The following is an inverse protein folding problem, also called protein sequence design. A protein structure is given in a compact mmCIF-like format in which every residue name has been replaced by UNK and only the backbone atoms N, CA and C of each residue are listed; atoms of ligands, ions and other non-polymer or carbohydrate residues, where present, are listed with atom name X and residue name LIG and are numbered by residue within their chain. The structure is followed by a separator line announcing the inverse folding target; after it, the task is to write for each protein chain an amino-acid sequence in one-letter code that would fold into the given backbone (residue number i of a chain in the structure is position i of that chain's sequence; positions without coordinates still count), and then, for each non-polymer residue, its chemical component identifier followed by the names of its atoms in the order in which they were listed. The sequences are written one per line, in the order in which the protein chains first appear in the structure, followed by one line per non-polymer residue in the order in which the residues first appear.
data_IF_165306217491
#
_entry.id   IF_165306217491
#
_cell.length_a   1.000
_cell.length_b   1.000
_cell.length_c   1.000
_cell.angle_alpha   90.00
_cell.angle_beta   90.00
_cell.angle_gamma   90.00
#
_symmetry.space_group_name_H-M   'P 1'
#
loop_
_entity.id
_entity.type
_entity.pdbx_description
1 polymer ?
#
# COMPACT_ATOMS: atom_id res chain seq x y z
N UNK A 1 -17.04 20.30 1.41
CA UNK A 1 -16.11 19.85 2.06
C UNK A 1 -14.96 20.56 2.67
N UNK A 2 -15.07 21.30 3.78
CA UNK A 2 -13.86 21.64 3.94
C UNK A 2 -12.76 21.49 4.58
N UNK A 3 -12.91 20.39 5.67
CA UNK A 3 -11.71 19.52 6.15
C UNK A 3 -11.79 18.31 5.48
N UNK A 4 -10.69 17.78 4.40
CA UNK A 4 -10.95 16.23 4.08
C UNK A 4 -10.12 15.52 4.87
N UNK A 5 -9.98 14.55 5.76
CA UNK A 5 -9.49 14.01 6.57
C UNK A 5 -8.16 13.12 5.81
N UNK A 6 -8.45 12.42 4.51
CA UNK A 6 -7.53 11.01 3.64
C UNK A 6 -6.34 12.32 3.69
N UNK A 7 -6.28 13.49 2.32
CA UNK A 7 -5.82 14.54 2.61
C UNK A 7 -5.30 14.96 3.64
N UNK A 8 -5.71 15.36 4.66
CA UNK A 8 -4.71 15.14 5.96
C UNK A 8 -3.62 14.61 6.70
N UNK A 9 -4.07 13.47 6.87
CA UNK A 9 -3.22 11.89 7.01
C UNK A 9 -2.35 12.30 5.76
N UNK A 10 -2.49 12.42 4.61
CA UNK A 10 -1.62 12.27 3.46
C UNK A 10 -0.75 13.68 4.13
N UNK A 11 -1.08 14.97 4.40
CA UNK A 11 0.15 15.80 4.44
C UNK A 11 1.10 15.64 5.94
N UNK A 12 0.22 14.88 6.85
CA UNK A 12 0.95 14.66 8.13
C UNK A 12 2.52 13.25 7.45
N UNK A 13 2.18 12.48 6.39
CA UNK A 13 3.16 11.70 5.78
C UNK A 13 3.82 12.54 5.40
N UNK A 14 3.46 13.72 4.78
CA UNK A 14 4.52 14.52 3.57
C UNK A 14 5.52 15.12 4.59
N UNK A 15 5.28 15.70 5.38
CA UNK A 15 5.76 16.43 7.01
C UNK A 15 6.84 15.39 7.04
N UNK A 16 6.43 14.26 7.48
CA UNK A 16 7.37 13.25 8.12
C UNK A 16 8.42 13.04 6.65
N UNK A 17 8.25 12.81 6.07
CA UNK A 17 9.12 12.68 4.40
C UNK A 17 10.67 13.84 4.97
N UNK A 18 9.26 15.50 4.65
CA UNK A 18 10.16 16.56 5.11
C UNK A 18 11.09 16.68 5.94
N UNK A 19 10.77 15.86 6.86
CA UNK A 19 11.52 16.21 8.19
C UNK A 19 12.80 15.31 8.23
N UNK A 20 12.67 14.19 7.95
CA UNK A 20 13.34 13.22 7.47
C UNK A 20 14.47 13.81 6.51
N UNK A 21 14.15 14.09 5.35
CA UNK A 21 14.67 14.44 4.54
C UNK A 21 15.78 15.92 4.76
N UNK A 22 15.09 16.70 5.27
CA UNK A 22 15.77 18.08 5.96
C UNK A 22 16.13 18.03 7.45
N UNK A 23 16.25 16.97 8.25
CA UNK A 23 16.48 16.98 9.31
C UNK A 23 15.48 18.04 10.25
N UNK A 24 14.81 18.36 9.73
CA UNK A 24 13.29 19.28 10.54
C UNK A 24 12.19 18.09 12.00
N UNK A 25 13.16 18.65 13.00
CA UNK A 25 12.33 18.06 13.66
C UNK A 25 11.13 19.11 14.22
N UNK A 26 10.86 20.30 13.48
CA UNK A 26 9.75 21.29 13.91
C UNK A 26 8.63 20.48 13.23
N UNK A 27 8.58 20.37 11.84
CA UNK A 27 7.93 19.35 11.13
C UNK A 27 7.43 17.99 11.08
N UNK A 28 8.72 17.47 12.34
CA UNK A 28 8.37 16.07 12.66
C UNK A 28 7.46 16.05 13.11
N UNK A 29 7.38 17.31 14.85
CA UNK A 29 6.40 17.50 15.77
C UNK A 29 5.20 18.39 15.05
N UNK A 30 4.54 18.69 14.32
CA UNK A 30 3.87 19.12 13.44
C UNK A 30 2.64 17.91 12.71
N UNK A 31 3.37 16.83 12.08
CA UNK A 31 3.20 16.02 11.85
C UNK A 31 2.41 15.00 12.89
N UNK A 32 2.94 14.92 14.21
CA UNK A 32 2.65 14.01 15.22
C UNK A 32 1.14 14.47 16.07
N UNK A 33 1.68 16.17 15.56
CA UNK A 33 0.23 16.72 16.18
C UNK A 33 -1.00 16.62 15.32
N UNK A 34 -0.62 16.48 13.94
CA UNK A 34 -1.77 16.35 13.37
C UNK A 34 -2.32 15.10 13.29
N UNK A 35 -1.71 14.02 13.20
CA UNK A 35 -2.38 12.62 13.68
C UNK A 35 -3.07 12.83 15.04
N UNK A 36 -2.85 13.61 15.84
CA UNK A 36 -3.78 13.57 17.41
C UNK A 36 -4.74 14.01 16.72
N UNK A 37 -5.05 15.48 16.15
CA UNK A 37 -6.17 15.78 15.83
C UNK A 37 -7.14 14.99 14.84
N UNK A 38 -6.30 14.13 14.05
CA UNK A 38 -6.99 13.62 12.99
C UNK A 38 -7.67 12.52 13.61
N UNK A 39 -6.73 11.74 15.12
CA UNK A 39 -7.64 10.65 15.81
C UNK A 39 -8.64 11.01 16.71
N UNK A 40 -8.58 12.28 17.25
CA UNK A 40 -9.50 13.05 17.94
C UNK A 40 -10.73 13.39 17.05
N UNK A 41 -10.98 13.74 15.92
CA UNK A 41 -12.13 14.32 15.29
C UNK A 41 -12.40 13.35 14.21
N UNK A 42 -11.55 13.06 13.74
CA UNK A 42 -11.76 11.37 12.08
C UNK A 42 -12.22 10.22 13.19
N UNK A 43 -12.05 9.89 13.98
CA UNK A 43 -12.59 8.41 14.30
C UNK A 43 -13.45 8.42 15.63
N UNK A 44 -14.83 7.72 14.90
CA UNK A 44 -15.73 7.44 15.54
C UNK A 44 -16.08 6.58 16.76
N UNK A 45 -15.04 5.78 17.01
CA UNK A 45 -15.50 5.19 17.71
C UNK A 45 -14.83 3.19 17.02
N UNK A 46 -15.40 3.75 15.53
CA UNK A 46 -15.14 2.25 15.08
C UNK A 46 -14.45 2.35 13.59
N UNK A 47 -14.37 3.70 13.04
CA UNK A 47 -14.11 4.04 11.65
C UNK A 47 -13.76 5.74 11.99
N UNK A 48 -13.03 5.51 10.89
CA UNK A 48 -12.63 6.98 10.67
C UNK A 48 -13.30 7.80 9.17
N UNK A 49 -13.81 8.80 10.03
CA UNK A 49 -14.81 9.40 8.52
C UNK A 49 -14.06 10.24 7.81
N UNK A 50 -14.60 10.40 6.15
CA UNK A 50 -13.98 11.07 5.47
C UNK A 50 -13.76 12.76 5.34
N UNK A 51 -14.71 13.42 6.12
CA UNK A 51 -14.56 14.77 6.15
C UNK A 51 -15.49 15.45 7.04
N UNK A 52 -14.90 16.65 7.48
CA UNK A 52 -16.13 17.63 8.35
C UNK A 52 -16.19 18.54 7.22
N UNK A 53 -17.52 19.83 8.39
CA UNK A 53 -18.62 20.99 7.30
C UNK A 53 -18.06 21.81 8.27
N UNK A 54 -17.47 23.11 7.93
CA UNK A 54 -17.14 24.51 8.68
C UNK A 54 -18.61 24.88 8.96
N UNK A 55 -19.25 25.46 9.84
CA UNK A 55 -20.68 25.35 10.32
C UNK A 55 -19.98 27.31 9.74
N UNK A 56 -21.15 28.40 9.35
CA UNK A 56 -21.01 30.06 10.00
C UNK A 56 -20.11 30.75 11.12
N UNK A 57 -20.23 29.77 12.09
CA UNK A 57 -20.03 30.10 13.55
C UNK A 57 -18.21 29.87 13.47
N UNK A 58 -17.84 29.28 12.55
CA UNK A 58 -16.47 28.52 12.12
C UNK A 58 -15.99 27.42 13.06
N UNK A 59 -17.44 26.37 13.57
CA UNK A 59 -16.87 25.22 14.36
C UNK A 59 -17.33 24.32 13.08
N UNK A 60 -16.58 23.20 13.76
CA UNK A 60 -16.34 21.83 12.49
C UNK A 60 -17.57 21.27 13.14
N UNK A 61 -18.09 20.68 11.60
CA UNK A 61 -19.27 19.43 12.30
C UNK A 61 -18.91 18.25 11.34
N UNK A 62 -18.29 16.95 11.84
CA UNK A 62 -17.94 15.97 11.37
C UNK A 62 -19.00 14.77 10.96
N UNK A 63 -18.64 14.79 9.68
CA UNK A 63 -19.72 14.10 8.74
C UNK A 63 -19.74 12.59 9.30
N UNK A 64 -21.15 12.00 8.69
CA UNK A 64 -20.99 10.44 8.41
C UNK A 64 -20.54 9.86 7.36
N UNK A 65 -19.85 10.20 6.31
CA UNK A 65 -19.47 9.90 5.23
C UNK A 65 -18.11 9.11 5.88
N UNK A 66 -17.88 7.57 4.94
CA UNK A 66 -16.53 6.80 5.44
C UNK A 66 -16.92 5.84 4.20
N UNK A 67 -15.18 6.11 3.93
CA UNK A 67 -15.02 4.84 2.59
C UNK A 67 -13.69 4.36 3.21
N UNK A 68 -13.70 3.15 2.61
CA UNK A 68 -12.88 1.88 2.88
C UNK A 68 -10.97 2.48 2.30
N UNK A 69 -11.29 3.49 1.43
CA UNK A 69 -9.86 4.67 1.43
C UNK A 69 -9.13 4.90 2.58
N UNK A 70 -10.57 6.21 3.26
CA UNK A 70 -10.09 6.17 4.25
C UNK A 70 -9.39 5.64 5.16
N UNK A 71 -9.71 4.26 5.31
CA UNK A 71 -9.69 3.36 6.55
C UNK A 71 -7.66 3.27 6.31
N UNK A 72 -7.60 2.81 4.71
CA UNK A 72 -6.51 2.63 4.12
C UNK A 72 -4.99 3.57 4.32
N UNK A 73 -5.92 4.86 4.23
CA UNK A 73 -5.16 5.99 4.16
C UNK A 73 -4.79 6.61 5.85
N UNK A 74 -5.47 5.71 7.00
CA UNK A 74 -5.13 6.06 8.52
C UNK A 74 -4.52 4.95 8.60
N UNK A 75 -4.08 3.74 8.04
CA UNK A 75 -2.76 2.83 8.38
C UNK A 75 -1.53 3.38 7.62
N UNK A 76 -1.97 3.55 6.25
CA UNK A 76 -0.66 3.73 5.59
C UNK A 76 -0.03 4.97 5.91
N UNK A 77 -0.37 6.12 6.84
CA UNK A 77 0.42 7.33 7.39
C UNK A 77 0.34 7.46 8.48
N UNK A 78 0.39 6.26 9.29
CA UNK A 78 0.25 6.05 10.39
C UNK A 78 -0.51 6.87 11.36
N UNK A 79 -1.78 6.97 11.31
CA UNK A 79 -2.43 7.94 11.83
C UNK A 79 -2.55 6.41 12.78
N UNK A 80 -3.25 5.20 12.40
CA UNK A 80 -3.53 4.29 12.75
C UNK A 80 -2.48 3.05 12.66
N UNK A 81 -2.42 2.21 13.85
CA UNK A 81 -1.59 1.12 13.78
C UNK A 81 -2.36 -0.54 14.11
N UNK A 82 -1.96 -1.60 13.71
CA UNK A 82 -2.78 -2.49 14.29
C UNK A 82 -2.79 -2.81 15.82
N UNK A 83 -1.92 -2.11 16.41
CA UNK A 83 -1.80 -2.39 17.56
C UNK A 83 -2.98 -0.95 18.33
N UNK A 84 -2.71 -0.06 18.23
CA UNK A 84 -3.87 0.93 18.63
C UNK A 84 -5.50 0.41 17.75
N UNK A 85 -5.32 0.35 16.82
CA UNK A 85 -6.93 -0.28 16.61
C UNK A 85 -7.08 -1.73 15.88
N UNK A 86 -6.83 -2.60 16.61
CA UNK A 86 -6.89 -3.91 16.24
C UNK A 86 -7.92 -4.57 15.58
N UNK A 87 -9.17 -4.09 15.83
CA UNK A 87 -10.73 -4.26 15.40
C UNK A 87 -10.88 -3.81 13.98
N UNK A 88 -10.37 -2.67 13.55
CA UNK A 88 -10.03 -1.91 12.23
C UNK A 88 -9.45 -2.64 11.44
N UNK A 89 -8.28 -2.72 11.89
CA UNK A 89 -7.34 -3.70 11.29
C UNK A 89 -7.45 -5.32 11.11
N UNK A 90 -7.93 -5.42 12.02
CA UNK A 90 -8.53 -7.26 11.89
C UNK A 90 -9.84 -6.99 10.63
N UNK A 91 -10.31 -5.95 10.53
CA UNK A 91 -11.72 -5.60 9.17
C UNK A 91 -11.26 -5.26 8.16
N UNK A 92 -10.50 -4.34 7.95
CA UNK A 92 -9.81 -4.28 6.82
C UNK A 92 -9.05 -5.28 6.14
N UNK A 93 -8.13 -6.52 6.90
CA UNK A 93 -7.53 -7.39 6.59
C UNK A 93 -8.52 -8.81 5.98
N UNK A 94 -9.70 -8.65 6.30
CA UNK A 94 -10.06 -10.05 5.92
C UNK A 94 -11.73 -9.81 5.67
N UNK A 95 -12.28 -8.18 5.57
CA UNK A 95 -13.42 -7.84 4.73
C UNK A 95 -13.33 -7.05 3.90
N UNK A 96 -12.36 -6.66 4.15
CA UNK A 96 -12.37 -5.43 3.12
C UNK A 96 -11.59 -5.83 1.76
N UNK A 97 -11.53 -5.04 0.51
CA UNK A 97 -10.83 -5.74 -0.79
C UNK A 97 -11.30 -5.37 -1.66
N UNK A 98 -11.16 -6.21 -3.03
CA UNK A 98 -11.55 -6.76 -4.24
C UNK A 98 -12.93 -7.39 -4.26
N UNK A 99 -13.50 -8.58 -3.49
CA UNK A 99 -14.51 -9.32 -3.30
C UNK A 99 -15.88 -8.34 -2.19
N UNK A 100 -15.70 -7.22 -1.89
CA UNK A 100 -16.12 -6.77 -0.99
C UNK A 100 -18.04 -6.40 -1.17
N UNK A 101 -17.81 -5.88 -2.24
CA UNK A 101 -19.24 -5.29 -2.89
C UNK A 101 -19.72 -6.93 -3.27
N UNK A 102 -19.30 -8.02 -3.78
CA UNK A 102 -20.21 -8.96 -3.71
C UNK A 102 -20.42 -9.52 -2.73
N UNK A 103 -19.68 -9.53 -1.61
CA UNK A 103 -20.21 -9.92 -0.40
C UNK A 103 -20.94 -9.23 0.37
N UNK A 104 -21.34 -7.53 -0.11
CA UNK A 104 -22.35 -6.86 0.76
C UNK A 104 -21.54 -6.88 2.28
N UNK A 105 -19.78 -7.08 2.69
CA UNK A 105 -20.25 -6.81 4.15
C UNK A 105 -19.89 -4.69 4.07
N UNK A 106 -20.17 -4.61 5.19
CA UNK A 106 -20.27 -3.46 5.98
C UNK A 106 -20.50 -2.25 4.67
N UNK A 107 -21.84 -2.87 4.33
CA UNK A 107 -22.53 -1.79 2.95
C UNK A 107 -22.61 -0.27 3.19
N UNK A 108 -22.38 0.04 4.68
CA UNK A 108 -22.34 1.67 4.93
C UNK A 108 -21.08 2.69 5.03
N UNK A 109 -20.08 1.68 4.51
CA UNK A 109 -18.45 1.98 4.05
C UNK A 109 -18.10 2.20 2.45
N UNK A 110 -18.17 3.04 2.07
CA UNK A 110 -18.28 3.01 0.43
C UNK A 110 -16.96 2.45 -0.09
N UNK A 111 -17.22 1.39 -0.98
CA UNK A 111 -15.99 0.90 -1.83
C UNK A 111 -14.86 1.79 -2.28
N UNK A 112 -13.84 1.27 -1.72
CA UNK A 112 -12.45 2.10 -2.94
C UNK A 112 -12.08 1.44 -4.03
N UNK A 113 -11.56 2.47 -4.95
CA UNK A 113 -11.52 2.71 -6.52
C UNK A 113 -10.41 1.79 -6.22
N UNK A 114 -9.91 1.33 -8.05
CA UNK A 114 -9.01 -0.14 -8.54
C UNK A 114 -7.73 0.75 -8.44
N UNK A 115 -7.92 2.23 -8.23
CA UNK A 115 -5.98 2.55 -8.04
C UNK A 115 -5.45 3.31 -7.12
N UNK A 116 -6.37 4.59 -6.14
CA UNK A 116 -5.60 4.52 -5.16
C UNK A 116 -5.81 3.70 -4.15
N UNK A 117 -7.64 3.38 -3.80
CA UNK A 117 -8.28 2.68 -2.93
C UNK A 117 -7.50 1.46 -2.68
N UNK A 118 -6.90 0.37 -4.18
CA UNK A 118 -6.19 -0.77 -4.23
C UNK A 118 -4.77 -0.46 -3.64
N UNK A 119 -4.21 0.83 -4.73
CA UNK A 119 -3.21 0.55 -4.65
C UNK A 119 -2.25 1.09 -2.83
N UNK A 120 -3.33 1.84 -1.98
CA UNK A 120 -2.85 1.89 -0.28
C UNK A 120 -3.31 0.88 0.51
N UNK A 121 -4.23 -0.33 -0.06
CA UNK A 121 -4.31 -1.77 0.29
C UNK A 121 -3.45 -2.59 0.23
N UNK A 122 -2.53 -2.27 -1.38
CA UNK A 122 -1.70 -3.55 -1.60
C UNK A 122 -0.24 -3.09 -0.17
N UNK A 123 -0.20 -1.66 -0.31
CA UNK A 123 0.78 -1.07 0.53
C UNK A 123 0.92 -1.66 1.94
N UNK A 124 -0.13 -1.92 2.23
CA UNK A 124 -0.61 -1.65 3.82
C UNK A 124 -0.18 -3.06 4.16
N UNK A 125 -0.82 -4.09 3.42
CA UNK A 125 -0.92 -5.72 3.79
C UNK A 125 0.67 -6.28 2.99
N UNK A 126 1.42 -4.79 2.16
CA UNK A 126 2.86 -5.47 1.78
C UNK A 126 3.77 -5.45 3.43
N UNK A 127 3.40 -4.18 3.40
CA UNK A 127 4.14 -3.59 5.27
C UNK A 127 3.67 -4.76 6.24
N UNK A 128 2.59 -5.53 6.23
CA UNK A 128 2.20 -6.36 6.90
C UNK A 128 2.54 -7.92 6.49
N UNK A 129 3.47 -7.91 5.40
CA UNK A 129 3.87 -9.20 4.74
C UNK A 129 3.24 -10.38 4.73
N UNK A 130 1.83 -9.76 4.00
CA UNK A 130 0.43 -10.64 3.61
C UNK A 130 0.61 -10.98 2.37
N UNK A 131 1.72 -11.47 1.85
CA UNK A 131 2.04 -11.60 0.55
C UNK A 131 1.16 -12.31 -0.65
N UNK A 132 0.61 -13.37 0.19
CA UNK A 132 -0.12 -14.49 -0.49
C UNK A 132 -1.33 -13.96 -0.86
N UNK A 133 -1.98 -12.74 0.21
CA UNK A 133 -3.49 -12.28 0.09
C UNK A 133 -3.10 -11.45 -1.07
N UNK A 134 -2.23 -10.66 -0.99
CA UNK A 134 -1.89 -9.60 -2.31
C UNK A 134 -2.15 -10.64 -3.35
N UNK A 135 -1.44 -11.58 -3.35
CA UNK A 135 -1.59 -12.14 -4.78
C UNK A 135 -3.18 -12.85 -4.96
N UNK A 136 -3.31 -13.47 -4.58
CA UNK A 136 -4.78 -13.54 -4.39
C UNK A 136 -5.67 -12.53 -5.24
N UNK A 137 -5.81 -11.57 -4.17
CA UNK A 137 -6.57 -10.51 -4.76
C UNK A 137 -5.82 -9.98 -6.10
N UNK A 138 -4.84 -9.80 -6.26
CA UNK A 138 -4.79 -9.14 -7.65
C UNK A 138 -4.74 -10.13 -8.74
N UNK A 139 -4.46 -11.58 -8.48
CA UNK A 139 -4.99 -12.02 -9.54
C UNK A 139 -6.61 -12.67 -10.20
N UNK A 140 -7.48 -11.85 -8.78
CA UNK A 140 -8.64 -12.40 -8.93
C UNK A 140 -9.40 -10.98 -9.75
N UNK A 141 -8.75 -9.66 -9.41
CA UNK A 141 -8.88 -8.59 -9.37
C UNK A 141 -8.37 -7.76 -10.81
N UNK A 142 -7.34 -7.76 -10.64
CA UNK A 142 -6.44 -7.13 -12.15
C UNK A 142 -6.72 -8.21 -13.00
N UNK A 143 -6.48 -9.26 -13.09
CA UNK A 143 -6.88 -10.34 -14.16
C UNK A 143 -8.37 -10.26 -14.63
N UNK A 144 -9.37 -10.30 -14.36
CA UNK A 144 -10.06 -10.14 -14.95
C UNK A 144 -10.36 -8.70 -15.58
N UNK A 145 -9.94 -7.73 -15.22
CA UNK A 145 -9.25 -6.51 -16.25
C UNK A 145 -8.77 -6.67 -17.31
N UNK A 146 -7.44 -7.71 -17.23
CA UNK A 146 -6.81 -7.85 -18.24
C UNK A 146 -7.28 -8.74 -19.08
N UNK A 147 -8.43 -9.71 -18.64
CA UNK A 147 -8.52 -10.63 -19.72
C UNK A 147 -10.14 -9.37 -20.63
N UNK A 148 -10.64 -8.82 -19.90
CA UNK A 148 -11.32 -8.27 -20.70
C UNK A 148 -11.08 -6.96 -21.86
N UNK A 149 -10.05 -6.19 -21.57
CA UNK A 149 -9.52 -5.23 -22.18
C UNK A 149 -7.70 -5.30 -22.78
N UNK A 150 -7.47 -6.02 -21.47
CA UNK A 150 -5.96 -6.26 -22.03
C UNK A 150 -5.00 -5.07 -21.23
N UNK A 151 -5.98 -4.22 -20.54
CA UNK A 151 -5.18 -3.23 -19.50
C UNK A 151 -5.96 -3.09 -18.10
N UNK A 152 -5.50 -2.22 -17.40
CA UNK A 152 -5.86 -1.88 -15.75
C UNK A 152 -6.72 -0.65 -15.64
N UNK A 153 -7.77 -0.76 -15.11
CA UNK A 153 -8.96 0.03 -14.86
C UNK A 153 -9.09 1.06 -13.61
N UNK A 154 -9.54 2.27 -13.51
CA UNK A 154 -9.51 3.30 -12.75
C UNK A 154 -10.53 2.87 -11.45
N UNK A 155 -12.02 2.20 -12.11
CA UNK A 155 -12.47 1.62 -10.94
C UNK A 155 -12.74 0.13 -10.63
N UNK A 156 -13.72 -0.54 -10.39
CA UNK A 156 -13.37 -1.81 -10.27
C UNK A 156 -14.81 -2.14 -11.34
N UNK A 157 -15.76 -1.59 -11.99
CA UNK A 157 -16.24 -1.53 -13.15
C UNK A 157 -16.02 -0.59 -14.21
N UNK A 158 -16.81 -0.88 -14.88
CA UNK A 158 -15.70 -0.08 -16.79
C UNK A 158 -16.88 1.38 -16.35
N UNK A 159 -17.50 2.12 -15.47
CA UNK A 159 -17.96 3.64 -15.25
C UNK A 159 -16.68 4.18 -15.43
N UNK A 160 -15.40 4.36 -15.49
CA UNK A 160 -14.34 5.56 -15.61
C UNK A 160 -13.72 4.15 -17.10
N UNK A 161 -12.29 4.98 -16.57
CA UNK A 161 -11.32 4.70 -17.41
C UNK A 161 -10.51 3.30 -17.29
N UNK A 162 -10.72 2.41 -18.35
CA UNK A 162 -10.19 0.79 -18.56
C UNK A 162 -9.02 1.05 -18.94
N UNK A 163 -8.57 2.22 -19.10
CA UNK A 163 -6.93 1.86 -19.13
C UNK A 163 -6.17 2.87 -18.74
N UNK A 164 -6.14 2.96 -17.26
CA UNK A 164 -5.56 3.87 -15.85
C UNK A 164 -3.94 3.55 -15.22
N UNK A 165 -3.25 4.32 -15.92
CA UNK A 165 -2.23 3.70 -15.82
C UNK A 165 -1.40 3.59 -14.19
N UNK A 166 -2.43 4.21 -13.47
CA UNK A 166 -1.98 4.38 -12.02
C UNK A 166 -2.19 2.94 -11.54
N UNK A 167 -3.15 1.92 -11.75
CA UNK A 167 -3.68 0.77 -11.66
C UNK A 167 -2.46 -0.40 -11.87
N UNK A 168 -1.38 0.23 -12.41
CA UNK A 168 -0.16 -0.59 -12.98
C UNK A 168 1.00 -0.73 -11.64
N UNK A 169 0.45 -0.06 -10.74
CA UNK A 169 1.47 -0.40 -9.24
C UNK A 169 1.66 -1.55 -8.67
N UNK A 170 0.80 -2.41 -9.46
CA UNK A 170 0.52 -3.91 -8.69
C UNK A 170 1.96 -4.73 -9.49
N UNK A 171 2.76 -3.84 -10.82
CA UNK A 171 3.76 -4.75 -11.09
C UNK A 171 5.03 -4.39 -10.02
N UNK A 172 4.44 -3.19 -9.67
CA UNK A 172 6.01 -2.89 -8.83
C UNK A 172 5.83 -3.50 -7.41
N UNK A 173 4.85 -4.67 -7.12
CA UNK A 173 4.48 -5.21 -5.79
C UNK A 173 4.86 -6.67 -6.80
N UNK A 174 5.00 -6.79 -7.39
CA UNK A 174 5.28 -8.76 -7.93
C UNK A 174 6.99 -8.19 -7.67
N UNK A 175 7.47 -6.89 -8.27
CA UNK A 175 9.10 -7.10 -8.05
C UNK A 175 9.30 -6.87 -6.78
N UNK A 176 8.72 -6.31 -6.15
CA UNK A 176 9.27 -5.96 -4.61
C UNK A 176 8.82 -7.08 -3.08
N UNK A 177 7.77 -7.77 -3.51
CA UNK A 177 7.03 -8.59 -2.65
C UNK A 177 7.64 -9.71 -3.28
N UNK A 178 7.13 -10.32 -4.54
CA UNK A 178 7.50 -11.79 -4.86
C UNK A 178 8.19 -11.82 -5.62
N UNK A 179 8.78 -11.15 -6.40
CA UNK A 179 10.26 -11.53 -7.03
C UNK A 179 11.51 -11.17 -5.65
N UNK A 180 11.37 -10.03 -4.42
CA UNK A 180 11.88 -9.86 -3.24
C UNK A 180 12.73 -8.65 -3.82
N UNK A 181 12.81 -8.00 -5.23
CA UNK A 181 13.53 -7.37 -4.61
C UNK A 181 13.38 -5.80 -4.65
N UNK A 182 13.63 -5.72 -3.18
CA UNK A 182 13.01 -4.79 -2.26
C UNK A 182 13.69 -3.24 -2.35
N UNK A 183 14.95 -3.00 -2.94
CA UNK A 183 15.46 -1.59 -3.32
C UNK A 183 16.55 -2.23 -4.34
N UNK A 184 16.78 -0.91 -4.80
CA UNK A 184 17.95 -0.76 -6.15
C UNK A 184 18.69 0.43 -5.44
N UNK A 185 19.73 0.45 -5.02
CA UNK A 185 20.79 1.66 -4.48
C UNK A 185 21.44 1.88 -5.66
N UNK A 186 21.08 2.95 -6.51
CA UNK A 186 21.94 3.18 -7.61
C UNK A 186 23.69 4.13 -7.36
N UNK A 187 23.57 4.39 -6.01
CA UNK A 187 25.01 5.28 -5.32
C UNK A 187 25.79 4.53 -4.93
N UNK A 188 25.13 3.07 -4.15
CA UNK A 188 26.27 2.61 -3.35
C UNK A 188 26.04 1.06 -4.56
N UNK A 189 25.42 0.52 -5.74
CA UNK A 189 25.30 -0.23 -6.36
C UNK A 189 24.99 -1.53 -5.43
N UNK A 190 23.81 -1.11 -4.83
CA UNK A 190 23.68 -3.07 -3.73
C UNK A 190 21.91 -2.51 -4.35
N UNK A 191 21.77 -4.15 -4.65
CA UNK A 191 20.36 -4.41 -4.56
C UNK A 191 20.11 -5.46 -3.33
N UNK A 192 19.26 -4.64 -3.03
CA UNK A 192 18.56 -5.63 -1.62
C UNK A 192 17.42 -6.58 -1.89
N UNK A 193 17.93 -7.88 -1.36
CA UNK A 193 16.82 -8.96 -1.51
C UNK A 193 15.99 -9.57 -0.38
N UNK A 194 14.79 -9.13 -0.45
CA UNK A 194 14.02 -9.94 0.76
C UNK A 194 13.27 -11.20 0.50
N UNK A 195 13.95 -12.21 0.49
CA UNK A 195 13.07 -13.67 0.10
C UNK A 195 12.03 -13.08 0.43
N UNK A 196 10.75 -13.92 -0.61
CA UNK A 196 8.97 -13.80 -0.41
C UNK A 196 8.80 -14.61 -0.05
N UNK A 197 7.86 -14.82 1.27
CA UNK A 197 7.17 -15.52 1.82
C UNK A 197 5.31 -16.20 1.23
N UNK A 198 5.44 -16.18 0.05
CA UNK A 198 4.34 -16.67 -1.04
C UNK A 198 4.53 -17.64 -1.09
N UNK A 199 3.29 -18.52 -1.53
CA UNK A 199 3.03 -19.85 -1.42
C UNK A 199 2.94 -20.53 -2.81
N UNK A 200 3.76 -19.28 -3.54
CA UNK A 200 3.74 -19.88 -4.82
C UNK A 200 4.98 -20.66 -5.25
N UNK A 201 4.85 -21.67 -6.03
CA UNK A 201 5.88 -22.75 -6.29
C UNK A 201 7.58 -22.03 -6.96
N UNK A 202 7.80 -20.83 -7.81
CA UNK A 202 8.49 -20.40 -7.82
C UNK A 202 8.24 -19.11 -8.84
N UNK A 203 9.44 -17.86 -8.81
CA UNK A 203 9.13 -16.33 -9.60
C UNK A 203 10.39 -16.21 -10.10
N UNK A 204 10.83 -15.25 -11.01
CA UNK A 204 11.50 -15.02 -11.69
C UNK A 204 10.96 -13.54 -11.75
N UNK A 205 12.12 -12.53 -11.97
CA UNK A 205 12.19 -11.04 -12.20
C UNK A 205 13.57 -10.25 -12.13
N UNK A 206 13.57 -9.30 -13.03
CA UNK A 206 14.90 -8.60 -13.54
C UNK A 206 14.31 -7.03 -13.69
N UNK A 207 15.21 -6.35 -12.78
CA UNK A 207 15.41 -4.97 -12.99
C UNK A 207 16.43 -4.31 -13.55
N UNK A 208 16.16 -3.50 -14.62
CA UNK A 208 17.11 -2.81 -15.02
C UNK A 208 18.09 -1.86 -14.25
N UNK A 209 19.78 -1.70 -14.62
CA UNK A 209 20.60 -1.45 -13.59
C UNK A 209 21.69 -0.28 -14.47
N UNK A 210 22.23 0.57 -14.43
CA UNK A 210 23.68 0.88 -14.85
C UNK A 210 24.45 -0.51 -15.20
N UNK A 211 25.12 -0.37 -17.19
CA UNK A 211 25.67 -1.83 -16.88
C UNK A 211 24.89 -3.21 -17.09
N UNK A 212 23.64 -3.38 -17.29
CA UNK A 212 23.01 -4.50 -17.49
C UNK A 212 21.77 -4.76 -16.20
N UNK A 213 21.25 -5.75 -16.25
CA UNK A 213 19.74 -6.69 -15.54
C UNK A 213 20.56 -7.43 -14.34
N UNK A 214 19.85 -6.71 -13.05
CA UNK A 214 19.66 -7.87 -11.99
C UNK A 214 18.60 -8.77 -12.28
N UNK A 215 19.18 -10.02 -12.33
CA UNK A 215 17.89 -10.93 -11.98
C UNK A 215 17.58 -11.67 -11.49
N UNK A 216 16.51 -11.87 -11.06
CA UNK A 216 16.39 -13.09 -9.04
C UNK A 216 15.65 -14.04 -9.86
N UNK A 217 16.00 -15.27 -9.53
CA UNK A 217 14.67 -16.38 -9.69
C UNK A 217 15.07 -17.06 -8.23
N UNK A 218 14.07 -18.05 -7.36
CA UNK A 218 13.54 -18.98 -6.65
C UNK A 218 12.76 -19.71 -7.14
N UNK A 219 12.88 -21.11 -6.37
CA UNK A 219 11.81 -22.29 -7.10
C UNK A 219 11.91 -22.73 -5.38
N UNK A 220 10.35 -23.04 -4.83
CA UNK A 220 10.38 -23.85 -3.71
C UNK A 220 10.84 -25.27 -3.58
N UNK A 221 11.62 -26.24 -2.77
CA UNK A 221 12.01 -26.92 -3.22
C UNK A 221 11.52 -27.49 -1.28
N UNK A 222 11.57 -29.26 -1.10
CA UNK A 222 11.24 -29.72 0.05
C UNK A 222 12.59 -29.21 0.89
N UNK A 223 13.64 -28.81 1.14
CA UNK A 223 14.44 -28.08 1.74
C UNK A 223 14.56 -26.60 1.82
N UNK A 224 13.33 -26.19 1.44
CA UNK A 224 13.29 -25.13 1.32
C UNK A 224 13.33 -23.58 -0.06
N UNK A 225 13.74 -22.88 -0.25
CA UNK A 225 14.21 -22.30 -1.68
C UNK A 225 15.72 -21.99 -1.79
N UNK A 226 15.56 -22.91 -3.28
CA UNK A 226 16.61 -22.73 -4.06
C UNK A 226 16.42 -21.10 -5.14
N UNK A 227 17.75 -20.79 -4.75
CA UNK A 227 17.77 -18.98 -5.80
C UNK A 227 18.81 -18.80 -6.44
N UNK A 228 18.88 -17.98 -7.13
CA UNK A 228 19.66 -17.47 -8.24
C UNK A 228 19.74 -16.57 -8.25
N UNK A 229 21.04 -15.58 -8.73
CA UNK A 229 21.22 -14.32 -8.33
C UNK A 229 22.24 -13.39 -9.54
N UNK A 230 21.42 -13.19 -10.39
CA UNK A 230 22.70 -12.66 -11.77
C UNK A 230 22.88 -11.37 -11.02
N UNK A 231 24.03 -10.13 -11.55
CA UNK A 231 24.66 -9.03 -11.51
C UNK A 231 25.04 -8.59 -12.18
N UNK A 232 25.05 -7.33 -12.79
CA UNK A 232 26.48 -6.93 -13.47
C UNK A 232 27.31 -6.68 -12.81
N UNK A 233 29.13 -6.78 -13.18
CA UNK A 233 29.85 -6.35 -12.75
C UNK A 233 29.93 -5.23 -11.90
N UNK A 234 30.29 -5.12 -10.58
CA UNK A 234 30.63 -3.89 -9.57
C UNK A 234 28.73 -3.54 -8.94
N UNK A 235 28.29 -4.53 -9.35
CA UNK A 235 26.91 -4.54 -8.58
C UNK A 235 27.01 -5.87 -7.21
N UNK A 236 26.02 -5.37 -5.95
CA UNK A 236 26.58 -6.45 -4.68
C UNK A 236 24.76 -6.59 -4.80
N UNK A 237 24.91 -7.84 -4.27
CA UNK A 237 23.16 -8.20 -3.54
C UNK A 237 23.60 -8.56 -2.45
N UNK A 238 22.11 -8.33 -1.68
CA UNK A 238 22.40 -8.09 -0.63
C UNK A 238 21.18 -8.85 0.53
N UNK A 239 20.91 -10.21 0.73
CA UNK A 239 20.05 -10.70 1.10
C UNK A 239 19.78 -10.36 2.69
N UNK A 240 18.42 -10.16 2.52
CA UNK A 240 17.75 -9.22 4.17
C UNK A 240 16.77 -10.21 4.74
N UNK A 241 16.57 -10.06 5.63
CA UNK A 241 15.53 -10.84 6.31
C UNK A 241 14.27 -10.14 6.73
N UNK A 242 14.52 -8.23 6.82
CA UNK A 242 13.95 -7.64 7.04
C UNK A 242 14.05 -6.37 5.94
N UNK A 243 12.25 -6.31 5.61
CA UNK A 243 12.21 -4.71 5.06
C UNK A 243 12.42 -3.22 5.93
N UNK A 244 13.69 -2.84 6.27
CA UNK A 244 13.70 -1.92 6.80
C UNK A 244 13.57 -0.12 6.58
N UNK A 245 13.20 -0.42 5.01
CA UNK A 245 12.74 1.03 4.32
C UNK A 245 11.63 1.09 3.92
N UNK A 246 10.22 0.56 4.45
CA UNK A 246 9.32 0.36 4.08
C UNK A 246 8.20 1.06 4.87
#
# INVERSE_FOLDING_TARGET
QDVNFPSNMLFAGALDAAAELYGNRVWKRQADKLRDVINELSFDGTWYVDNAIRKPNGSLEVTRNRSETCQYYAFFFNIATPKSRPELWRTLTSEFGPKRDVKKVQPEIHISNAFIGNYLRIEVLSRAGMITQILNESAAYFGYMAERTGTLWENTDASASCNHGFASHVAVMMLRDVVGIAKVDHVTKRVYVVPSLSEIPWCSGSVPVPGGMVTISWKKTDLGYKRTLKAPAGWKTIITKQREWI
#
